data_IF_018494232066
#
_entry.id   IF_018494232066
#
_cell.length_a   1.000
_cell.length_b   1.000
_cell.length_c   1.000
_cell.angle_alpha   90.00
_cell.angle_beta   90.00
_cell.angle_gamma   90.00
#
_symmetry.space_group_name_H-M   'P 1'
#
loop_
_entity.id
_entity.type
_entity.pdbx_description
1 polymer ?
#
# COMPACT_ATOMS: atom_id res chain seq x y z
N UNK A 1 14.04 -8.70 10.04
CA UNK A 1 13.67 -9.72 8.76
C UNK A 1 12.38 -9.09 9.63
N UNK A 2 11.35 -8.62 8.78
CA UNK A 2 9.68 -8.44 8.68
C UNK A 2 9.31 -9.90 8.32
N UNK A 3 8.07 -10.29 9.80
CA UNK A 3 7.30 -11.20 9.39
C UNK A 3 5.87 -10.76 7.75
N UNK A 4 6.34 -11.01 6.66
CA UNK A 4 5.12 -10.80 5.91
C UNK A 4 4.15 -11.72 5.49
N UNK A 5 2.83 -11.48 5.53
CA UNK A 5 1.66 -11.96 5.36
C UNK A 5 0.90 -11.85 4.05
N UNK A 6 0.81 -12.02 3.33
CA UNK A 6 0.28 -12.37 1.75
C UNK A 6 -1.05 -12.55 1.57
N UNK A 7 -1.98 -11.86 1.78
CA UNK A 7 -2.86 -12.65 1.49
C UNK A 7 -3.60 -12.28 -0.85
N UNK A 8 -3.91 -13.92 -0.67
CA UNK A 8 -4.19 -13.88 -2.70
C UNK A 8 -5.41 -14.98 -2.24
N UNK A 9 -6.08 -14.98 -3.54
CA UNK A 9 -7.19 -15.95 -3.93
C UNK A 9 -8.27 -15.09 -4.51
N UNK A 10 -8.98 -16.15 -5.67
CA UNK A 10 -10.00 -15.18 -5.89
C UNK A 10 -11.16 -13.82 -5.38
N UNK A 11 -11.95 -13.26 -6.54
CA UNK A 11 -13.08 -12.43 -6.05
C UNK A 11 -13.80 -13.20 -5.57
N UNK A 12 -14.01 -12.09 -4.33
CA UNK A 12 -15.25 -12.70 -3.27
C UNK A 12 -15.07 -13.57 -2.24
N UNK A 13 -13.36 -13.50 -2.08
CA UNK A 13 -13.61 -14.75 -1.11
C UNK A 13 -13.33 -14.38 0.45
N UNK A 14 -13.36 -12.93 0.16
CA UNK A 14 -13.23 -12.36 1.83
C UNK A 14 -11.72 -12.19 1.97
N UNK A 15 -10.58 -11.92 1.16
CA UNK A 15 -9.28 -11.65 1.53
C UNK A 15 -9.12 -10.21 2.40
N UNK A 16 -9.77 -9.09 1.81
CA UNK A 16 -9.79 -8.16 2.79
C UNK A 16 -10.22 -8.11 3.82
N UNK A 17 -11.25 -8.73 3.71
CA UNK A 17 -11.93 -8.99 5.76
C UNK A 17 -11.06 -9.91 6.50
N UNK A 18 -10.02 -10.87 5.37
CA UNK A 18 -9.52 -11.51 6.36
C UNK A 18 -7.82 -10.65 6.36
N UNK A 19 -7.78 -10.35 5.44
CA UNK A 19 -6.07 -9.36 5.92
C UNK A 19 -6.61 -8.42 7.34
N UNK A 20 -7.78 -8.09 7.14
CA UNK A 20 -7.93 -6.74 8.16
C UNK A 20 -8.09 -7.37 9.53
N UNK A 21 -8.60 -8.77 9.45
CA UNK A 21 -9.13 -9.15 11.00
C UNK A 21 -7.37 -9.46 11.81
N UNK A 22 -6.61 -10.12 10.09
CA UNK A 22 -5.20 -10.57 10.29
C UNK A 22 -4.20 -9.37 11.44
N UNK A 23 -4.63 -8.12 10.92
CA UNK A 23 -3.65 -6.61 11.44
C UNK A 23 -4.40 -6.50 12.31
N UNK A 24 -5.72 -6.65 12.82
CA UNK A 24 -6.33 -6.48 14.10
C UNK A 24 -5.76 -7.64 15.57
N UNK A 25 -5.62 -8.53 15.30
CA UNK A 25 -4.93 -9.82 15.85
C UNK A 25 -3.68 -9.29 15.99
N UNK A 26 -2.88 -8.90 15.64
CA UNK A 26 -1.66 -8.68 15.71
C UNK A 26 -1.97 -7.69 16.53
N UNK A 27 -2.21 -6.40 16.41
CA UNK A 27 -2.22 -5.49 17.50
C UNK A 27 -3.00 -5.89 18.80
N UNK A 28 -4.17 -6.78 19.00
CA UNK A 28 -4.71 -7.20 20.06
C UNK A 28 -3.39 -8.11 21.06
N UNK A 29 -2.57 -8.83 20.04
CA UNK A 29 -1.28 -9.56 21.01
C UNK A 29 -0.37 -8.61 21.36
N UNK A 30 -0.29 -7.26 20.85
CA UNK A 30 1.34 -6.36 21.58
C UNK A 30 2.07 -6.52 19.68
N UNK A 31 1.93 -7.14 18.62
CA UNK A 31 2.30 -6.91 17.57
C UNK A 31 2.69 -6.29 16.52
N UNK A 32 2.98 -5.13 17.00
CA UNK A 32 2.99 -4.25 16.25
C UNK A 32 4.54 -3.18 16.65
N UNK A 33 4.84 -2.28 15.75
CA UNK A 33 3.81 -1.31 14.70
C UNK A 33 4.01 -2.62 13.20
N UNK A 34 2.53 -2.65 12.38
CA UNK A 34 2.31 -3.23 11.60
C UNK A 34 2.10 -2.73 10.13
N UNK A 35 2.37 -2.75 9.17
CA UNK A 35 2.31 -2.35 7.86
C UNK A 35 1.20 -3.41 7.37
N UNK A 36 -0.21 -2.51 6.89
CA UNK A 36 -1.01 -2.91 6.23
C UNK A 36 -0.25 -2.21 4.75
N UNK A 37 -0.79 -3.43 3.50
CA UNK A 37 -0.67 -2.97 2.75
C UNK A 37 -2.02 -2.71 1.46
N UNK A 38 -2.56 -2.30 1.02
CA UNK A 38 -3.78 -2.62 0.23
C UNK A 38 -3.36 -2.97 -1.17
N UNK A 39 -3.20 -3.61 -1.87
CA UNK A 39 -2.60 -3.83 -3.22
C UNK A 39 -3.94 -4.06 -4.42
N UNK A 40 -4.84 -3.51 -3.61
CA UNK A 40 -5.94 -3.76 -5.28
C UNK A 40 -6.38 -2.10 -5.49
N UNK A 41 -6.54 -2.23 -6.71
CA UNK A 41 -7.23 -0.97 -7.41
C UNK A 41 -8.16 -0.23 -6.42
N UNK A 42 -9.18 -0.58 -6.17
CA UNK A 42 -10.70 -0.67 -5.30
C UNK A 42 -10.47 0.20 -4.47
N UNK A 43 -9.21 -0.51 -3.19
CA UNK A 43 -8.88 0.02 -1.73
C UNK A 43 -10.08 -0.25 -0.71
N UNK A 44 -10.07 -1.46 -0.25
CA UNK A 44 -10.79 -1.50 1.05
C UNK A 44 -11.10 -2.13 2.30
N UNK A 45 -9.28 -1.91 2.25
CA UNK A 45 -8.77 -2.44 4.10
C UNK A 45 -8.46 -1.26 4.33
N UNK A 46 -8.81 0.13 3.98
CA UNK A 46 -9.16 1.02 5.06
C UNK A 46 -10.51 1.05 5.37
N UNK A 47 -11.21 0.76 4.77
CA UNK A 47 -12.70 0.57 5.35
C UNK A 47 -13.17 -0.45 6.42
N UNK A 48 -12.34 -1.13 5.88
CA UNK A 48 -12.40 -2.93 6.95
C UNK A 48 -11.40 -2.47 8.46
N UNK A 49 -10.45 -1.31 8.42
CA UNK A 49 -9.52 -1.22 9.09
C UNK A 49 -10.17 0.39 10.31
N UNK A 50 -11.49 0.97 9.66
CA UNK A 50 -11.57 2.17 10.34
C UNK A 50 -11.15 3.58 10.12
N UNK A 51 -10.42 3.31 9.03
CA UNK A 51 -9.46 4.55 8.62
C UNK A 51 -10.16 5.06 7.22
N UNK A 52 -9.45 6.74 6.82
CA UNK A 52 -9.47 7.42 5.81
C UNK A 52 -8.22 7.48 5.59
N UNK A 53 -8.15 7.20 3.76
CA UNK A 53 -6.59 7.33 3.02
C UNK A 53 -6.75 8.62 2.67
N UNK A 54 -5.62 9.12 2.92
CA UNK A 54 -5.42 10.57 2.18
C UNK A 54 -4.76 10.86 0.76
N UNK A 55 -4.20 9.82 0.80
CA UNK A 55 -3.77 9.43 -1.02
C UNK A 55 -2.95 8.28 -0.78
N UNK A 56 -3.11 7.85 -2.43
CA UNK A 56 -2.90 6.82 -2.97
C UNK A 56 -1.28 6.64 -3.45
N UNK A 57 -0.78 5.55 -3.72
CA UNK A 57 0.07 5.45 -4.65
C UNK A 57 0.12 5.84 -6.12
N UNK A 58 -1.29 5.39 -6.87
CA UNK A 58 -1.87 5.65 -8.04
C UNK A 58 -2.04 7.34 -7.95
N UNK A 59 -2.42 7.96 -7.19
CA UNK A 59 -2.59 9.52 -7.06
C UNK A 59 -1.36 10.23 -7.48
N UNK A 60 -0.30 9.99 -6.60
CA UNK A 60 0.82 10.17 -6.48
C UNK A 60 1.85 10.12 -8.20
N UNK A 61 1.35 8.80 -8.46
CA UNK A 61 2.26 8.33 -9.81
C UNK A 61 1.19 9.47 -10.31
N UNK A 62 0.36 9.65 -10.96
CA UNK A 62 -0.21 10.91 -11.91
C UNK A 62 0.15 11.79 -11.87
N UNK A 63 0.38 12.86 -10.21
CA UNK A 63 1.19 13.75 -9.92
C UNK A 63 2.63 13.63 -10.51
N UNK A 64 3.34 12.88 -10.30
CA UNK A 64 4.85 13.13 -11.20
C UNK A 64 5.17 13.51 -12.12
N UNK A 65 3.52 13.14 -13.12
CA UNK A 65 3.97 13.78 -14.86
C UNK A 65 4.30 15.22 -14.70
N UNK A 66 3.75 16.19 -13.76
CA UNK A 66 3.38 17.53 -13.81
C UNK A 66 3.60 17.93 -12.50
N UNK A 67 3.87 17.28 -11.42
CA UNK A 67 4.24 18.07 -10.08
C UNK A 67 5.53 17.69 -9.29
N UNK A 68 6.44 17.13 -10.09
CA UNK A 68 7.66 17.63 -10.27
C UNK A 68 8.49 18.77 -9.89
N UNK A 69 9.18 19.51 -8.88
CA UNK A 69 9.77 20.82 -8.92
C UNK A 69 11.06 20.58 -9.98
N UNK A 70 11.56 21.50 -10.30
CA UNK A 70 12.98 21.84 -11.18
C UNK A 70 13.84 21.93 -10.15
N UNK A 71 14.61 20.80 -10.39
CA UNK A 71 15.86 20.13 -9.62
C UNK A 71 15.96 19.35 -8.86
N UNK A 72 14.80 18.23 -8.76
CA UNK A 72 14.39 17.50 -8.18
C UNK A 72 14.26 16.23 -9.23
N UNK A 73 14.71 14.95 -8.71
CA UNK A 73 14.27 13.75 -9.68
C UNK A 73 13.18 13.34 -9.64
N UNK A 74 12.40 12.34 -10.31
CA UNK A 74 11.17 11.86 -10.08
C UNK A 74 11.29 10.76 -9.51
N UNK A 75 12.39 10.15 -8.66
CA UNK A 75 12.35 8.85 -7.49
C UNK A 75 12.78 9.30 -6.53
N UNK A 76 13.32 11.27 -6.16
CA UNK A 76 13.09 11.38 -4.81
C UNK A 76 12.10 11.83 -4.91
N UNK A 77 11.49 12.79 -5.92
CA UNK A 77 9.90 13.03 -5.50
C UNK A 77 8.94 12.22 -5.06
N UNK A 78 9.16 10.61 -5.61
CA UNK A 78 8.01 9.95 -5.33
C UNK A 78 8.19 9.37 -4.18
N UNK A 79 9.62 8.86 -3.74
CA UNK A 79 10.16 8.39 -2.57
C UNK A 79 9.43 9.67 -1.18
N UNK A 80 9.26 10.81 -1.41
CA UNK A 80 9.12 11.94 -1.03
C UNK A 80 7.02 11.50 -0.91
N UNK A 81 6.74 11.36 -1.51
CA UNK A 81 5.45 11.24 -2.27
C UNK A 81 4.66 10.08 -1.25
N UNK A 82 5.59 8.82 -1.45
CA UNK A 82 5.48 7.49 -0.81
C UNK A 82 5.19 7.69 0.42
N UNK A 83 5.76 8.64 1.20
CA UNK A 83 6.06 8.48 2.77
C UNK A 83 5.10 9.80 3.20
N UNK A 84 4.51 10.73 2.28
CA UNK A 84 3.28 11.24 2.49
C UNK A 84 1.95 10.32 2.48
N UNK A 85 2.20 9.43 1.76
CA UNK A 85 1.17 8.77 1.38
C UNK A 85 0.80 7.50 2.43
N UNK A 86 1.32 7.36 3.39
CA UNK A 86 1.22 6.25 4.58
C UNK A 86 0.27 7.25 5.20
N UNK A 87 -0.81 6.05 5.68
CA UNK A 87 -1.78 6.52 6.33
C UNK A 87 -1.44 6.08 7.90
N UNK A 88 -1.08 6.58 8.74
CA UNK A 88 -0.68 6.43 10.31
C UNK A 88 -1.99 6.41 10.88
N UNK A 89 -1.63 4.91 11.70
CA UNK A 89 -2.69 4.85 12.67
C UNK A 89 -2.23 4.48 14.13
N UNK A 90 -2.86 4.15 14.94
CA UNK A 90 -2.21 3.83 16.44
C UNK A 90 -2.30 2.23 16.13
N UNK A 91 -0.83 1.89 16.13
CA UNK A 91 -0.39 0.48 16.04
C UNK A 91 -0.11 -0.14 14.94
N UNK A 92 -0.70 0.30 14.02
CA UNK A 92 -0.49 0.22 12.39
C UNK A 92 -0.56 1.36 11.70
N UNK A 93 0.52 1.31 10.28
CA UNK A 93 0.33 1.90 9.11
C UNK A 93 -0.65 1.17 7.69
N UNK A 94 -1.40 1.92 7.30
CA UNK A 94 -1.45 1.92 5.67
C UNK A 94 -1.00 2.52 4.92
N UNK A 95 -0.53 1.46 3.52
CA UNK A 95 -0.10 1.87 2.05
C UNK A 95 -0.79 1.67 1.57
N UNK A 96 -1.94 2.19 0.19
CA UNK A 96 -3.16 1.99 -0.38
C UNK A 96 -2.49 2.28 -1.95
N UNK A 97 -2.31 1.56 -2.65
CA UNK A 97 -2.19 1.32 -4.19
C UNK A 97 -3.16 2.34 -5.02
N UNK A 98 -4.25 1.76 -4.62
CA UNK A 98 -5.49 2.70 -5.85
C UNK A 98 -5.45 2.51 -6.89
N UNK A 99 -6.57 2.98 -8.38
CA UNK A 99 -6.47 3.09 -8.96
C UNK A 99 -6.08 4.05 -9.65
N UNK A 100 -5.13 3.51 -10.73
CA UNK A 100 -4.44 4.65 -11.36
C UNK A 100 -5.69 5.43 -12.20
N UNK A 101 -5.48 6.50 -12.63
CA UNK A 101 -6.03 7.47 -13.39
C UNK A 101 -5.24 7.59 -14.59
N UNK A 102 -5.99 7.65 -16.20
CA UNK A 102 -5.34 8.19 -17.12
C UNK A 102 -4.99 6.74 -18.18
N UNK A 103 -4.48 7.18 -19.25
CA UNK A 103 -4.11 6.09 -19.71
C UNK A 103 -2.27 6.12 -20.02
N UNK A 104 -1.70 4.90 -20.15
CA UNK A 104 -0.56 5.33 -20.52
C UNK A 104 0.28 3.49 -19.81
N UNK A 105 1.53 3.36 -19.94
CA UNK A 105 2.37 2.36 -19.71
C UNK A 105 2.76 2.14 -18.21
N UNK A 106 2.18 1.28 -17.14
CA UNK A 106 1.99 1.67 -15.87
C UNK A 106 3.32 1.18 -15.29
N UNK A 107 4.09 0.44 -15.92
CA UNK A 107 5.10 -0.69 -15.70
C UNK A 107 6.34 -0.03 -14.60
N UNK A 108 6.89 1.43 -15.39
CA UNK A 108 7.65 2.01 -14.07
C UNK A 108 7.44 2.66 -12.83
N UNK A 109 5.67 3.01 -13.03
CA UNK A 109 5.63 3.39 -12.02
C UNK A 109 5.31 1.75 -10.77
N UNK A 110 4.73 1.19 -11.42
CA UNK A 110 4.72 -0.02 -10.80
C UNK A 110 5.80 -0.80 -9.93
N UNK A 111 6.95 -0.44 -10.88
CA UNK A 111 8.15 -0.89 -10.39
C UNK A 111 8.93 -0.09 -9.02
N UNK A 112 8.30 1.43 -9.04
CA UNK A 112 8.61 2.06 -8.28
C UNK A 112 8.14 2.00 -6.38
N UNK A 113 6.95 1.90 -7.12
CA UNK A 113 6.06 1.62 -5.88
C UNK A 113 6.51 0.21 -5.17
N UNK A 114 6.58 -0.91 -5.35
CA UNK A 114 7.26 -2.41 -5.19
C UNK A 114 8.29 -1.30 -4.76
N UNK A 115 9.29 -1.66 -5.43
CA UNK A 115 10.96 -0.52 -4.40
C UNK A 115 10.25 0.11 -3.51
N UNK A 116 9.70 0.71 -3.33
CA UNK A 116 9.39 1.80 -1.93
C UNK A 116 8.28 1.08 -0.80
N UNK A 117 7.61 -0.13 -1.30
CA UNK A 117 6.98 -0.82 -0.66
C UNK A 117 8.04 -1.78 -0.02
N UNK A 118 9.31 -2.60 -0.23
CA UNK A 118 10.25 -3.27 -0.09
C UNK A 118 11.34 -2.61 1.47
N UNK A 119 11.32 -0.70 0.62
CA UNK A 119 12.15 -0.23 1.22
C UNK A 119 11.66 -0.06 3.22
N UNK A 120 10.19 0.54 2.94
CA UNK A 120 9.40 0.35 4.13
C UNK A 120 9.18 -1.00 4.80
N UNK A 121 8.95 -2.08 4.11
CA UNK A 121 8.86 -3.29 4.89
C UNK A 121 10.02 -3.42 6.15
N UNK A 122 11.31 -2.67 5.39
CA UNK A 122 12.30 -3.04 6.55
C UNK A 122 12.02 -2.26 7.98
N UNK A 123 10.94 -1.48 8.16
CA UNK A 123 10.92 -1.03 9.22
C UNK A 123 10.02 -1.66 10.42
N UNK A 124 9.00 -2.44 9.80
CA UNK A 124 7.92 -3.09 10.42
C UNK A 124 8.75 -4.49 11.00
N UNK A 125 8.11 -5.10 12.04
CA UNK A 125 8.30 -5.99 12.60
C UNK A 125 7.30 -7.20 11.70
N UNK A 126 6.09 -6.83 11.31
CA UNK A 126 5.06 -7.51 10.68
C UNK A 126 4.00 -6.84 9.32
N UNK A 127 4.14 -7.67 8.51
CA UNK A 127 3.54 -7.01 7.27
C UNK A 127 2.75 -7.67 6.82
N UNK A 128 1.15 -6.97 5.80
CA UNK A 128 0.31 -7.86 5.82
C UNK A 128 -0.21 -7.17 4.40
N UNK A 129 -0.39 -7.70 3.38
CA UNK A 129 -0.45 -7.43 2.23
C UNK A 129 -1.99 -8.39 1.34
N UNK A 130 -3.01 -7.39 1.28
CA UNK A 130 -4.24 -7.50 0.58
C UNK A 130 -3.86 -7.65 -0.76
N UNK A 131 -4.07 -8.70 -1.15
CA UNK A 131 -3.60 -8.66 -3.19
C UNK A 131 -5.10 -8.47 -4.02
N UNK A 132 -5.37 -7.97 -4.70
CA UNK A 132 -5.87 -8.18 -5.78
C UNK A 132 -6.45 -9.40 -6.04
N UNK A 133 -8.12 -9.85 -6.31
CA UNK A 133 -8.36 -10.76 -7.15
C UNK A 133 -7.73 -11.55 -8.80
N UNK A 134 -6.75 -11.57 -9.19
CA UNK A 134 -5.93 -12.10 -9.99
C UNK A 134 -4.78 -12.44 -10.54
N UNK A 135 -3.96 -12.38 -10.15
CA UNK A 135 -2.37 -12.89 -9.94
C UNK A 135 -2.67 -14.68 -11.06
N UNK A 136 -3.71 -14.59 -11.88
CA UNK A 136 -3.98 -15.59 -12.83
C UNK A 136 -3.74 -15.53 -14.32
N UNK A 137 -2.60 -14.65 -14.32
CA UNK A 137 -1.27 -14.88 -15.59
C UNK A 137 0.28 -14.87 -15.14
#
# INVERSE_FOLDING_TARGET
>A
MSFTIAVSGKGGTGKTTFAGMVVRYLLEKGKGPVLAVDADANMNLNEVLGIDVKTTIGEMREAMKEEVPAGMTKDVWFEYKVQEALTEAKGFDLLAMGRPEGAGCYCAANTLARKYIDLLSGNYPYIVIDNEAGMEH
#
